data_IF_233215376492
#
_entry.id   IF_233215376492
#
_cell.length_a   1.000
_cell.length_b   1.000
_cell.length_c   1.000
_cell.angle_alpha   90.00
_cell.angle_beta   90.00
_cell.angle_gamma   90.00
#
_symmetry.space_group_name_H-M   'P 1'
#
loop_
_entity.id
_entity.type
_entity.pdbx_description
1 polymer ?
#
# COMPACT_ATOMS: atom_id res chain seq x y z
N UNK A 1 12.65 -12.38 15.95
CA UNK A 1 12.44 -11.68 16.63
C UNK A 1 10.99 -11.34 16.62
N UNK A 2 9.64 -11.49 17.56
CA UNK A 2 8.07 -11.98 17.48
C UNK A 2 7.71 -10.81 17.81
N UNK A 3 7.75 -9.86 17.31
CA UNK A 3 7.28 -8.30 16.92
C UNK A 3 7.96 -7.09 15.93
N UNK A 4 8.39 -7.48 15.34
CA UNK A 4 9.01 -6.49 13.97
C UNK A 4 7.88 -6.24 13.58
N UNK A 5 7.13 -7.08 12.83
CA UNK A 5 6.00 -6.70 12.12
C UNK A 5 4.64 -6.19 12.66
N UNK A 6 3.91 -5.40 12.99
CA UNK A 6 2.87 -5.31 13.60
C UNK A 6 2.20 -4.22 12.80
N UNK A 7 1.67 -4.19 11.33
CA UNK A 7 0.75 -3.45 10.34
C UNK A 7 -0.69 -2.69 10.83
N UNK A 8 -1.35 -3.56 11.78
CA UNK A 8 -2.41 -3.13 12.53
C UNK A 8 -2.48 -3.62 13.69
N UNK A 9 -0.94 -2.99 14.19
CA UNK A 9 -1.30 -3.01 16.24
C UNK A 9 -1.58 -4.78 16.39
N UNK A 10 -1.51 -4.74 17.32
CA UNK A 10 -1.68 -6.35 18.49
C UNK A 10 -2.10 -5.93 19.61
N UNK A 11 -2.89 -7.17 20.41
CA UNK A 11 -3.55 -7.17 21.39
C UNK A 11 -5.13 -6.51 21.14
N UNK A 12 -5.65 -6.63 22.45
CA UNK A 12 -7.23 -6.57 22.45
C UNK A 12 -7.80 -5.57 21.71
N UNK A 13 -7.33 -4.48 21.55
CA UNK A 13 -6.89 -3.18 20.77
C UNK A 13 -6.78 -3.24 19.53
N UNK A 14 -6.40 -4.33 18.73
CA UNK A 14 -6.16 -4.42 17.13
C UNK A 14 -6.78 -3.88 16.39
N UNK A 15 -6.93 -3.46 15.06
CA UNK A 15 -7.53 -3.02 13.74
C UNK A 15 -8.58 -3.97 13.75
N UNK A 16 -9.74 -3.77 14.01
CA UNK A 16 -11.10 -4.84 13.88
C UNK A 16 -10.93 -5.97 12.73
N UNK A 17 -10.20 -4.90 11.52
CA UNK A 17 -10.54 -5.62 10.08
C UNK A 17 -9.06 -6.38 10.33
N UNK A 18 -8.60 -6.81 10.68
CA UNK A 18 -6.83 -7.19 10.94
C UNK A 18 -7.09 -8.76 10.37
N UNK A 19 -8.06 -9.23 11.25
CA UNK A 19 -7.84 -10.59 11.44
C UNK A 19 -8.49 -11.59 9.98
N UNK A 20 -8.83 -10.69 9.33
CA UNK A 20 -9.92 -10.67 7.88
C UNK A 20 -9.85 -10.41 6.40
N UNK A 21 -9.69 -9.09 6.77
CA UNK A 21 -10.50 -7.91 6.05
C UNK A 21 -8.74 -7.13 5.73
N UNK A 22 -8.59 -6.39 6.41
CA UNK A 22 -7.01 -5.51 5.89
C UNK A 22 -6.48 -6.63 5.14
N UNK A 23 -5.65 -7.37 5.39
CA UNK A 23 -4.51 -8.32 4.88
C UNK A 23 -4.95 -9.20 3.77
N UNK A 24 -6.70 -9.45 4.02
CA UNK A 24 -7.14 -10.13 2.33
C UNK A 24 -7.09 -9.16 0.62
N UNK A 25 -8.04 -8.14 1.09
CA UNK A 25 -8.05 -6.95 0.89
C UNK A 25 -6.51 -6.18 0.24
N UNK A 26 -6.16 -6.37 0.61
CA UNK A 26 -4.30 -5.99 0.58
C UNK A 26 -3.99 -7.07 -0.66
N UNK A 27 -3.82 -7.81 -0.32
CA UNK A 27 -3.35 -9.05 -1.19
C UNK A 27 -4.41 -9.32 -2.62
N UNK A 28 -5.85 -9.20 -2.59
CA UNK A 28 -6.63 -9.46 -3.57
C UNK A 28 -6.42 -7.81 -4.30
N UNK A 29 -6.12 -6.75 -3.87
CA UNK A 29 -5.64 -5.34 -4.36
C UNK A 29 -4.86 -5.56 -5.33
N UNK A 30 -3.69 -6.04 -4.51
CA UNK A 30 -1.87 -5.99 -5.06
C UNK A 30 -2.45 -7.27 -6.29
N UNK A 31 -2.62 -8.42 -5.86
CA UNK A 31 -2.46 -9.46 -7.24
C UNK A 31 -3.49 -8.52 -8.19
N UNK A 32 -4.50 -7.83 -8.21
CA UNK A 32 -4.82 -7.28 -9.28
C UNK A 32 -4.84 -6.35 -10.08
N UNK A 33 -3.71 -5.42 -8.87
CA UNK A 33 -2.95 -4.65 -9.98
C UNK A 33 -2.11 -4.94 -10.24
N UNK A 34 -1.19 -5.88 -9.81
CA UNK A 34 -0.17 -6.54 -10.58
C UNK A 34 -0.49 -7.13 -11.89
N UNK A 35 -1.35 -7.77 -11.90
CA UNK A 35 -1.97 -8.37 -13.01
C UNK A 35 -2.62 -7.54 -13.98
N UNK A 36 -3.60 -6.34 -13.48
CA UNK A 36 -4.29 -6.15 -14.91
C UNK A 36 -3.05 -4.12 -15.33
N UNK A 37 -2.24 -4.10 -14.51
CA UNK A 37 -1.75 -3.22 -14.08
C UNK A 37 -0.71 -2.83 -14.49
N UNK A 38 0.49 -1.93 -16.02
CA UNK A 38 1.70 -1.84 -15.72
C UNK A 38 1.71 -0.59 -15.44
N UNK A 39 2.30 -0.07 -14.31
CA UNK A 39 2.87 1.22 -13.57
C UNK A 39 4.19 1.89 -14.09
N UNK A 40 3.96 2.96 -14.38
CA UNK A 40 5.43 3.36 -14.98
C UNK A 40 5.40 4.83 -14.16
N UNK A 41 6.43 4.98 -13.47
CA UNK A 41 7.03 6.13 -12.16
C UNK A 41 7.23 7.63 -13.39
N UNK A 42 7.41 8.62 -13.35
CA UNK A 42 7.40 9.75 -14.15
C UNK A 42 9.29 9.86 -13.50
N UNK A 43 10.04 9.78 -14.69
CA UNK A 43 11.43 9.86 -14.27
C UNK A 43 11.64 11.22 -13.22
N UNK A 44 12.64 11.26 -12.40
CA UNK A 44 13.16 12.26 -11.90
C UNK A 44 11.80 12.39 -10.45
N UNK A 45 10.60 11.60 -10.07
CA UNK A 45 10.09 12.25 -9.03
C UNK A 45 10.60 11.91 -7.66
N UNK A 46 11.29 13.39 -7.04
CA UNK A 46 11.02 13.37 -5.39
C UNK A 46 10.27 12.53 -4.52
N UNK A 47 10.45 11.21 -4.10
CA UNK A 47 9.40 10.65 -3.15
C UNK A 47 9.80 11.00 -1.99
N UNK A 48 9.07 11.99 -1.06
CA UNK A 48 9.85 12.18 0.34
C UNK A 48 8.16 11.53 1.45
N UNK A 49 8.36 10.62 1.85
CA UNK A 49 7.58 10.70 3.00
C UNK A 49 7.55 11.26 4.18
N UNK A 50 6.08 11.87 4.13
CA UNK A 50 5.37 12.63 5.38
C UNK A 50 4.36 12.57 6.74
N UNK A 51 4.99 12.50 7.65
CA UNK A 51 4.11 11.48 8.48
C UNK A 51 3.53 12.71 9.30
N UNK A 52 2.07 12.54 8.60
CA UNK A 52 0.74 13.20 9.28
C UNK A 52 0.34 12.51 10.33
N UNK A 53 -1.10 13.01 10.76
CA UNK A 53 -1.87 11.91 11.36
C UNK A 53 -1.95 10.04 10.20
N UNK A 54 -1.97 10.44 9.43
CA UNK A 54 -1.67 9.02 8.48
C UNK A 54 0.16 9.19 7.69
N UNK A 55 0.43 8.33 7.65
CA UNK A 55 1.64 8.30 6.76
C UNK A 55 1.36 8.59 5.43
N UNK A 56 2.00 9.74 4.61
CA UNK A 56 1.59 9.65 2.89
C UNK A 56 2.87 9.88 2.35
N UNK A 57 2.85 10.84 1.62
CA UNK A 57 4.06 11.31 0.75
C UNK A 57 3.47 12.74 0.59
N UNK A 58 4.90 13.96 1.20
CA UNK A 58 4.66 14.73 0.79
C UNK A 58 4.34 16.04 -0.33
N UNK A 59 4.44 14.97 -1.43
CA UNK A 59 4.21 15.04 -3.06
C UNK A 59 3.10 14.09 -3.47
N UNK A 60 2.28 14.35 -4.31
CA UNK A 60 1.71 13.06 -4.98
C UNK A 60 2.35 12.44 -5.80
N UNK A 61 2.14 11.45 -5.62
CA UNK A 61 2.71 10.24 -6.48
C UNK A 61 2.00 9.95 -7.93
N UNK A 62 2.64 10.31 -9.01
CA UNK A 62 2.52 10.77 -10.53
C UNK A 62 2.74 9.34 -11.11
N UNK A 63 2.47 8.80 -11.58
CA UNK A 63 2.85 7.75 -12.50
C UNK A 63 1.83 7.11 -13.78
N UNK A 64 2.17 6.79 -15.22
CA UNK A 64 1.10 6.43 -15.92
C UNK A 64 0.80 5.02 -15.27
N UNK A 65 -0.16 4.49 -15.41
CA UNK A 65 -0.81 3.57 -15.53
C UNK A 65 -1.34 3.28 -16.97
N UNK A 66 -0.96 1.98 -17.19
CA UNK A 66 -1.16 1.10 -18.68
C UNK A 66 -1.97 0.25 -17.79
N UNK A 67 -3.44 -0.28 -18.57
CA UNK A 67 -3.71 -1.45 -18.76
C UNK A 67 -3.15 -2.73 -19.37
N UNK A 68 -2.48 -3.90 -18.36
CA UNK A 68 -1.52 -4.50 -19.08
C UNK A 68 -2.98 -5.80 -19.57
N UNK A 69 -2.85 -5.31 -21.32
CA UNK A 69 -3.34 -6.84 -22.09
C UNK A 69 -2.71 -7.87 -21.72
N UNK A 70 -3.74 -9.06 -21.53
CA UNK A 70 -3.27 -10.30 -21.75
C UNK A 70 -3.80 -10.82 -23.43
#
# INVERSE_FOLDING_TARGET
HSFAYLPSAAGSRNCIGQNFFALLEAKIMLAMLVQQCSFKLIPEQKIIPEVKITSGTKYSLLGNITKRQI
#
